data_IF_513902028090
#
_entry.id   IF_513902028090
#
_cell.length_a   1.000
_cell.length_b   1.000
_cell.length_c   1.000
_cell.angle_alpha   90.00
_cell.angle_beta   90.00
_cell.angle_gamma   90.00
#
_symmetry.space_group_name_H-M   'P 1'
#
loop_
_entity.id
_entity.type
_entity.pdbx_description
1 polymer ?
#
# COMPACT_ATOMS: atom_id res chain seq x y z
N UNK A 1 -46.99 -14.12 -64.85
CA UNK A 1 -46.44 -15.33 -64.45
C UNK A 1 -44.79 -15.31 -64.81
N UNK A 2 -44.14 -14.94 -65.93
CA UNK A 2 -43.11 -14.81 -66.32
C UNK A 2 -42.09 -13.88 -65.13
N UNK A 3 -42.10 -12.29 -64.68
CA UNK A 3 -41.78 -11.95 -63.87
C UNK A 3 -41.13 -12.69 -62.51
N UNK A 4 -42.30 -13.60 -61.77
CA UNK A 4 -42.25 -14.27 -60.24
C UNK A 4 -41.30 -15.44 -60.57
N UNK A 5 -41.36 -16.50 -62.05
CA UNK A 5 -40.28 -17.08 -62.12
C UNK A 5 -38.92 -17.00 -62.22
N UNK A 6 -38.62 -15.51 -62.85
CA UNK A 6 -37.23 -15.21 -62.73
C UNK A 6 -36.73 -14.51 -61.58
N UNK A 7 -37.30 -13.79 -60.76
CA UNK A 7 -37.32 -13.33 -59.34
C UNK A 7 -36.89 -14.38 -58.22
N UNK A 8 -37.36 -15.48 -58.94
CA UNK A 8 -37.75 -16.44 -57.41
C UNK A 8 -35.93 -17.15 -57.49
N UNK A 9 -35.16 -17.42 -57.69
CA UNK A 9 -33.87 -17.80 -58.30
C UNK A 9 -33.28 -16.79 -57.18
N UNK A 10 -32.86 -15.61 -57.45
CA UNK A 10 -32.39 -14.94 -56.47
C UNK A 10 -32.75 -14.61 -55.18
N UNK A 11 -34.21 -14.52 -55.02
CA UNK A 11 -34.60 -14.86 -53.75
C UNK A 11 -34.65 -15.89 -52.48
N UNK A 12 -34.80 -17.01 -53.17
CA UNK A 12 -34.19 -18.21 -52.69
C UNK A 12 -33.25 -18.27 -52.15
N UNK A 13 -31.85 -17.53 -53.22
CA UNK A 13 -30.64 -17.00 -52.53
C UNK A 13 -30.45 -16.27 -51.56
N UNK A 14 -31.08 -15.63 -51.44
CA UNK A 14 -31.34 -14.14 -50.49
C UNK A 14 -31.23 -15.25 -49.19
N UNK A 15 -32.49 -16.01 -49.38
CA UNK A 15 -33.39 -16.38 -47.77
C UNK A 15 -32.20 -17.93 -47.57
N UNK A 16 -31.61 -18.52 -48.26
CA UNK A 16 -30.79 -19.14 -47.96
C UNK A 16 -29.52 -18.77 -47.87
N UNK A 17 -29.12 -17.50 -48.46
CA UNK A 17 -27.59 -16.74 -47.60
C UNK A 17 -28.25 -16.45 -46.32
N UNK A 18 -29.40 -15.79 -45.77
CA UNK A 18 -29.97 -15.00 -44.61
C UNK A 18 -29.61 -16.45 -43.67
N UNK A 19 -30.54 -17.68 -43.38
CA UNK A 19 -31.04 -18.58 -43.25
C UNK A 19 -29.10 -19.10 -42.22
N UNK A 20 -28.75 -19.41 -43.46
CA UNK A 20 -27.29 -20.23 -43.31
C UNK A 20 -26.46 -19.37 -42.35
N UNK A 21 -26.43 -18.37 -42.61
CA UNK A 21 -25.39 -17.20 -41.86
C UNK A 21 -26.04 -16.82 -40.44
N UNK A 22 -27.39 -17.04 -40.39
CA UNK A 22 -27.73 -17.08 -38.70
C UNK A 22 -27.64 -17.89 -38.24
N UNK A 23 -27.77 -19.35 -38.77
CA UNK A 23 -27.48 -20.49 -38.36
C UNK A 23 -25.99 -20.30 -37.57
N UNK A 24 -24.96 -19.89 -38.98
CA UNK A 24 -23.56 -19.96 -38.12
C UNK A 24 -23.06 -18.91 -36.62
N UNK A 25 -24.00 -17.90 -37.17
CA UNK A 25 -23.87 -16.35 -35.71
C UNK A 25 -24.43 -17.49 -34.91
N UNK A 26 -25.94 -18.19 -34.77
CA UNK A 26 -26.16 -18.46 -33.55
C UNK A 26 -25.62 -19.79 -33.14
N UNK A 27 -24.54 -21.01 -33.54
CA UNK A 27 -23.74 -21.35 -33.45
C UNK A 27 -22.26 -21.00 -32.71
N UNK A 28 -22.10 -20.25 -33.22
CA UNK A 28 -21.11 -19.39 -31.83
C UNK A 28 -21.79 -19.57 -30.55
N UNK A 29 -22.74 -19.37 -30.23
CA UNK A 29 -23.01 -19.12 -28.62
C UNK A 29 -23.91 -20.11 -28.36
N UNK A 30 -24.63 -21.02 -29.52
CA UNK A 30 -25.77 -22.27 -28.50
C UNK A 30 -25.00 -23.09 -29.64
N UNK A 31 -25.10 -24.38 -28.97
CA UNK A 31 -25.43 -24.77 -27.21
C UNK A 31 -24.25 -24.79 -26.17
N UNK A 32 -24.93 -24.26 -25.31
CA UNK A 32 -23.92 -23.84 -23.94
C UNK A 32 -23.10 -24.83 -23.23
N UNK A 33 -23.46 -26.14 -23.90
CA UNK A 33 -23.07 -27.31 -23.04
C UNK A 33 -22.92 -28.77 -24.51
N UNK A 34 -21.49 -29.50 -24.22
CA UNK A 34 -21.43 -30.32 -25.20
C UNK A 34 -22.99 -30.85 -25.66
N UNK A 35 -23.17 -31.66 -26.30
CA UNK A 35 -24.56 -31.79 -26.72
C UNK A 35 -24.02 -33.77 -26.96
N UNK A 36 -24.22 -34.93 -26.12
CA UNK A 36 -23.94 -36.42 -26.82
C UNK A 36 -24.66 -37.28 -27.46
N UNK A 37 -24.01 -37.73 -28.40
CA UNK A 37 -25.57 -38.59 -28.52
C UNK A 37 -24.90 -40.20 -28.77
N UNK A 38 -25.13 -40.94 -27.81
CA UNK A 38 -24.70 -42.31 -27.41
C UNK A 38 -23.24 -41.60 -27.42
N UNK A 39 -22.37 -42.40 -27.73
CA UNK A 39 -20.54 -42.03 -27.36
C UNK A 39 -20.14 -40.63 -27.76
N UNK A 40 -20.49 -40.33 -28.97
CA UNK A 40 -20.53 -39.19 -29.56
C UNK A 40 -20.46 -38.28 -29.27
N UNK A 41 -19.97 -37.03 -29.69
CA UNK A 41 -20.26 -35.08 -29.36
C UNK A 41 -20.24 -34.36 -30.56
N UNK A 42 -21.35 -34.36 -31.04
CA UNK A 42 -21.51 -33.63 -31.81
C UNK A 42 -20.71 -32.48 -32.20
N UNK A 43 -19.97 -32.41 -33.39
CA UNK A 43 -19.38 -31.26 -33.82
C UNK A 43 -20.11 -29.83 -33.44
N UNK A 44 -19.04 -28.79 -33.46
CA UNK A 44 -19.62 -27.51 -32.95
C UNK A 44 -20.31 -27.75 -31.51
N UNK A 45 -20.60 -28.32 -30.67
CA UNK A 45 -21.13 -28.18 -29.68
C UNK A 45 -20.17 -28.59 -28.64
N UNK A 46 -19.96 -27.29 -27.30
CA UNK A 46 -20.83 -26.80 -27.54
C UNK A 46 -20.03 -25.39 -28.32
N UNK A 47 -21.33 -24.30 -28.45
CA UNK A 47 -20.68 -23.33 -28.86
C UNK A 47 -18.90 -22.93 -28.81
N UNK A 48 -18.52 -22.15 -29.91
CA UNK A 48 -17.16 -21.51 -30.22
C UNK A 48 -17.01 -20.68 -29.22
N UNK A 49 -17.86 -19.67 -28.49
CA UNK A 49 -17.49 -19.13 -27.77
C UNK A 49 -17.24 -19.60 -26.36
N UNK A 50 -18.47 -20.37 -25.72
CA UNK A 50 -18.45 -21.02 -24.78
C UNK A 50 -17.10 -21.90 -24.68
N UNK A 51 -16.98 -22.54 -25.61
CA UNK A 51 -15.77 -23.27 -25.32
C UNK A 51 -14.51 -22.32 -25.21
N UNK A 52 -14.29 -21.35 -25.58
CA UNK A 52 -13.50 -20.45 -25.85
C UNK A 52 -13.08 -19.96 -24.82
N UNK A 53 -14.40 -19.80 -23.27
CA UNK A 53 -14.28 -18.79 -22.04
C UNK A 53 -12.92 -18.63 -21.48
N UNK A 54 -12.26 -19.51 -21.10
CA UNK A 54 -11.17 -19.70 -20.37
C UNK A 54 -9.78 -19.22 -20.96
N UNK A 55 -9.93 -18.47 -22.59
CA UNK A 55 -8.95 -18.02 -23.50
C UNK A 55 -9.46 -16.67 -23.71
N UNK A 56 -10.98 -16.07 -23.28
CA UNK A 56 -11.41 -15.04 -23.41
C UNK A 56 -11.04 -14.20 -21.84
N UNK A 57 -10.98 -14.95 -20.61
CA UNK A 57 -11.01 -14.90 -19.25
C UNK A 57 -9.46 -14.51 -19.22
N UNK A 58 -8.28 -15.31 -19.60
CA UNK A 58 -6.92 -14.67 -19.84
C UNK A 58 -6.37 -13.60 -21.34
N UNK A 59 -7.30 -13.73 -21.77
CA UNK A 59 -7.22 -12.33 -23.35
C UNK A 59 -7.91 -11.39 -22.15
N UNK A 60 -8.42 -10.61 -21.45
CA UNK A 60 -9.19 -9.89 -20.74
C UNK A 60 -8.66 -8.95 -19.92
N UNK A 61 -8.18 -10.63 -18.85
CA UNK A 61 -7.09 -10.54 -17.97
C UNK A 61 -5.98 -9.78 -18.25
N UNK A 62 -5.31 -10.73 -18.74
CA UNK A 62 -3.98 -9.82 -19.65
C UNK A 62 -4.23 -8.18 -20.06
N UNK A 63 -5.47 -7.71 -20.83
CA UNK A 63 -5.47 -6.47 -20.99
C UNK A 63 -5.74 -5.82 -20.22
N UNK A 64 -6.73 -6.09 -19.06
CA UNK A 64 -7.09 -5.06 -17.92
C UNK A 64 -5.77 -4.55 -17.20
N UNK A 65 -5.11 -6.20 -16.78
CA UNK A 65 -3.98 -6.39 -15.66
C UNK A 65 -2.25 -5.30 -16.09
N UNK A 66 -2.11 -5.32 -17.63
CA UNK A 66 -0.96 -4.83 -18.83
C UNK A 66 -1.16 -3.36 -18.88
N UNK A 67 -2.25 -3.10 -19.61
CA UNK A 67 -2.89 -1.90 -20.19
C UNK A 67 -3.75 -0.72 -19.03
N UNK A 68 -4.33 -1.55 -18.64
CA UNK A 68 -4.90 -0.56 -17.79
C UNK A 68 -5.74 -0.02 -16.43
N UNK A 69 -4.47 -1.11 -15.57
CA UNK A 69 -4.15 -0.60 -14.25
C UNK A 69 -3.01 -1.26 -13.78
N UNK A 70 -2.00 -0.56 -14.04
CA UNK A 70 -0.39 -0.32 -14.48
C UNK A 70 0.03 0.16 -13.33
N UNK A 71 1.42 0.15 -12.73
CA UNK A 71 1.54 0.43 -11.81
C UNK A 71 1.66 2.36 -11.36
N UNK A 72 1.98 3.02 -12.64
CA UNK A 72 1.54 4.13 -12.98
C UNK A 72 0.47 4.63 -12.33
N UNK A 73 -0.70 3.90 -13.03
CA UNK A 73 -2.03 4.01 -13.14
C UNK A 73 -2.38 4.63 -11.69
N UNK A 74 -2.07 3.19 -10.97
CA UNK A 74 -2.52 3.20 -9.36
C UNK A 74 -2.20 4.14 -8.57
N UNK A 75 -0.50 4.78 -8.97
CA UNK A 75 -0.02 5.31 -8.42
C UNK A 75 -0.53 6.95 -8.39
N UNK A 76 -1.54 7.43 -9.60
CA UNK A 76 -2.19 8.50 -10.23
C UNK A 76 -3.43 8.23 -9.44
N UNK A 77 -4.00 7.16 -9.07
CA UNK A 77 -5.25 7.04 -8.80
C UNK A 77 -5.41 7.39 -7.30
N UNK A 78 -3.88 6.97 -6.70
CA UNK A 78 -3.64 7.32 -4.95
C UNK A 78 -3.49 8.63 -4.91
N UNK A 79 -2.71 9.16 -5.62
CA UNK A 79 -1.96 10.47 -5.86
C UNK A 79 -3.17 11.61 -5.87
N UNK A 80 -4.22 11.17 -6.41
CA UNK A 80 -5.48 12.14 -7.02
C UNK A 80 -6.02 12.56 -5.77
N UNK A 81 -6.48 14.74 -6.17
CA UNK A 81 -6.74 15.16 -4.97
C UNK A 81 -7.23 15.23 -4.14
N UNK A 82 -8.61 14.21 -4.63
CA UNK A 82 -10.18 13.63 -4.08
C UNK A 82 -9.29 12.64 -2.63
N UNK A 83 -8.30 11.09 -3.02
CA UNK A 83 -7.94 10.95 -2.15
C UNK A 83 -6.95 11.08 -1.13
N UNK A 84 -5.86 11.71 -1.43
CA UNK A 84 -5.18 12.85 -0.72
C UNK A 84 -6.05 14.14 0.39
N UNK A 85 -6.51 14.72 0.15
CA UNK A 85 -7.61 15.06 0.71
C UNK A 85 -8.45 14.31 1.85
N UNK A 86 -8.76 13.92 1.52
CA UNK A 86 -9.61 12.25 2.25
C UNK A 86 -8.54 12.17 3.01
N UNK A 87 -7.14 11.36 2.89
CA UNK A 87 -6.59 11.16 4.04
C UNK A 87 -5.82 12.08 4.50
N UNK A 88 -5.56 13.18 4.42
CA UNK A 88 -5.55 14.45 4.86
C UNK A 88 -6.28 14.71 6.34
N UNK A 89 -7.80 14.80 5.83
CA UNK A 89 -8.41 15.09 6.43
C UNK A 89 -8.89 13.97 7.63
N UNK A 90 -8.71 12.93 7.51
CA UNK A 90 -9.20 11.57 8.44
C UNK A 90 -7.91 11.66 9.13
N UNK A 91 -6.93 12.06 9.01
CA UNK A 91 -5.85 12.19 9.91
C UNK A 91 -5.72 12.98 10.70
N UNK A 92 -6.00 14.28 10.00
CA UNK A 92 -6.01 15.60 11.03
C UNK A 92 -7.68 15.41 12.24
N UNK A 93 -8.50 15.25 11.38
CA UNK A 93 -9.42 14.67 12.88
C UNK A 93 -9.02 13.36 13.68
N UNK A 94 -8.37 12.63 13.26
CA UNK A 94 -7.91 11.81 14.30
C UNK A 94 -6.89 12.30 15.47
N UNK A 95 -6.11 12.95 15.43
CA UNK A 95 -4.93 13.73 15.58
C UNK A 95 -5.70 14.77 16.67
N UNK A 96 -6.64 15.57 15.87
CA UNK A 96 -7.30 16.39 16.76
C UNK A 96 -8.20 15.38 17.78
N UNK A 97 -8.85 14.96 17.52
CA UNK A 97 -9.44 13.60 18.55
C UNK A 97 -8.77 13.13 19.46
N UNK A 98 -7.34 12.94 19.35
CA UNK A 98 -6.45 12.43 20.41
C UNK A 98 -5.74 13.16 20.94
N UNK A 99 -5.10 14.46 20.35
CA UNK A 99 -5.00 15.46 21.56
C UNK A 99 -6.19 16.37 22.71
N UNK A 100 -7.34 16.38 21.92
CA UNK A 100 -8.63 16.62 23.31
C UNK A 100 -8.67 15.63 24.04
N UNK A 101 -7.76 14.06 23.89
CA UNK A 101 -7.82 13.15 24.76
C UNK A 101 -7.58 13.34 26.19
N UNK A 102 -8.06 12.66 27.58
CA UNK A 102 -7.37 12.49 28.61
C UNK A 102 -7.12 11.27 28.55
N UNK A 103 -6.60 10.67 28.12
CA UNK A 103 -6.28 9.32 27.99
C UNK A 103 -4.12 9.28 27.97
N UNK A 104 -3.94 8.06 28.73
CA UNK A 104 -2.37 8.27 29.06
C UNK A 104 -1.92 7.87 27.62
N UNK A 105 -0.70 8.34 28.01
CA UNK A 105 0.40 7.79 26.88
C UNK A 105 0.33 6.08 26.50
N UNK A 106 0.25 5.41 27.41
CA UNK A 106 0.32 4.42 27.78
C UNK A 106 -0.75 3.75 27.10
N UNK A 107 -1.65 4.14 27.52
CA UNK A 107 -3.21 3.64 27.30
C UNK A 107 -3.47 3.83 25.69
N UNK A 108 -2.62 4.71 25.03
CA UNK A 108 -2.84 5.00 24.11
C UNK A 108 -1.78 4.60 22.81
N UNK A 109 -1.03 3.96 23.43
CA UNK A 109 0.16 3.09 22.72
C UNK A 109 -0.31 1.67 22.86
N UNK A 110 -1.43 1.02 23.85
CA UNK A 110 -1.70 -0.23 23.82
C UNK A 110 -2.75 -0.38 22.72
N UNK A 111 -3.43 0.67 22.65
CA UNK A 111 -4.65 0.34 21.25
C UNK A 111 -4.04 -0.39 19.80
N UNK A 112 -2.80 0.02 19.92
CA UNK A 112 -2.20 0.13 18.87
C UNK A 112 -1.25 -0.98 18.07
N UNK A 113 -0.94 -1.83 19.53
CA UNK A 113 0.14 -3.01 19.81
C UNK A 113 0.01 -3.67 20.96
N UNK A 114 0.76 -4.79 20.88
CA UNK A 114 -0.03 -5.71 22.04
C UNK A 114 1.03 -5.95 23.20
N UNK A 115 0.18 -5.60 24.14
CA UNK A 115 1.14 -5.47 25.74
C UNK A 115 2.56 -6.02 25.94
N UNK A 116 2.87 -7.40 25.21
CA UNK A 116 4.15 -8.07 24.72
C UNK A 116 4.98 -6.83 24.46
N UNK A 117 4.72 -6.40 22.88
CA UNK A 117 5.44 -5.61 22.17
C UNK A 117 5.43 -4.56 22.43
N UNK A 118 4.96 -3.79 23.52
CA UNK A 118 4.79 -2.26 23.85
C UNK A 118 5.95 -2.90 25.04
N UNK A 119 6.17 -3.90 26.27
CA UNK A 119 6.98 -3.65 27.09
C UNK A 119 8.48 -4.14 26.14
N UNK A 120 8.20 -5.09 24.93
CA UNK A 120 9.68 -4.91 24.81
C UNK A 120 10.37 -3.73 23.80
N UNK A 121 9.26 -2.83 23.20
CA UNK A 121 9.39 -1.68 23.11
C UNK A 121 10.16 -0.89 23.79
N UNK A 122 9.23 -0.30 24.51
CA UNK A 122 9.95 0.27 26.10
C UNK A 122 11.17 0.14 26.25
N UNK A 123 11.22 -1.33 26.50
CA UNK A 123 12.57 -1.80 27.20
C UNK A 123 14.02 -1.41 26.01
N UNK A 124 13.55 -1.67 25.03
CA UNK A 124 14.54 -1.01 24.12
C UNK A 124 14.76 0.74 24.30
N UNK A 125 13.45 1.18 24.44
CA UNK A 125 13.76 2.43 24.63
C UNK A 125 14.87 3.30 26.05
N UNK A 126 13.86 2.26 26.76
CA UNK A 126 14.92 2.65 28.22
C UNK A 126 16.70 2.42 28.02
N UNK A 127 17.13 1.24 27.53
CA UNK A 127 17.96 0.54 27.04
C UNK A 127 18.68 1.73 26.16
N UNK A 128 18.10 2.27 25.34
CA UNK A 128 18.67 3.01 24.54
C UNK A 128 18.89 4.73 24.54
N UNK A 129 17.98 4.89 25.56
CA UNK A 129 18.16 6.80 26.52
C UNK A 129 18.97 6.28 27.21
N UNK A 130 19.70 5.23 28.22
CA UNK A 130 20.49 5.31 28.97
C UNK A 130 21.71 4.83 28.36
N UNK A 131 22.01 4.33 27.28
CA UNK A 131 23.27 4.24 26.45
C UNK A 131 23.27 5.66 26.12
N UNK A 132 22.43 6.24 25.40
CA UNK A 132 22.27 7.38 24.81
C UNK A 132 23.19 8.63 25.67
N UNK A 133 22.92 8.79 27.40
CA UNK A 133 23.51 9.55 27.92
C UNK A 133 24.87 8.99 28.51
N UNK A 134 25.11 7.79 29.17
CA UNK A 134 26.49 7.45 29.04
C UNK A 134 26.99 7.61 27.82
N UNK A 135 26.89 7.90 26.73
CA UNK A 135 27.84 8.09 25.48
C UNK A 135 28.07 9.63 25.72
N UNK A 136 26.79 9.99 26.42
CA UNK A 136 27.08 11.55 26.35
C UNK A 136 28.16 12.07 27.61
N UNK A 137 27.85 11.37 28.58
CA UNK A 137 28.87 11.45 30.03
C UNK A 137 30.04 11.37 29.13
N UNK A 138 30.50 10.15 28.71
CA UNK A 138 32.01 9.79 28.01
C UNK A 138 32.52 10.86 27.35
N UNK A 139 31.61 11.23 26.18
CA UNK A 139 31.98 12.18 25.59
C UNK A 139 32.73 13.75 25.98
N UNK A 140 31.69 14.08 27.10
CA UNK A 140 32.05 15.02 27.99
C UNK A 140 33.23 15.34 28.93
N UNK A 141 33.53 13.98 28.81
CA UNK A 141 34.65 13.45 29.84
C UNK A 141 34.38 14.22 31.36
N UNK A 142 33.53 13.90 31.88
CA UNK A 142 33.30 14.23 33.16
C UNK A 142 34.19 14.08 34.43
N UNK A 143 34.72 13.17 34.12
CA UNK A 143 36.14 13.06 34.79
C UNK A 143 37.05 13.82 34.98
N UNK A 144 37.45 14.34 33.89
CA UNK A 144 38.41 15.63 33.55
C UNK A 144 37.94 17.08 33.72
N UNK A 145 36.37 17.35 33.81
CA UNK A 145 35.95 18.13 33.77
C UNK A 145 35.74 18.42 35.46
N UNK A 146 35.32 17.42 36.41
CA UNK A 146 35.53 17.09 37.80
C UNK A 146 36.86 17.40 38.37
N UNK A 147 37.69 16.87 37.56
CA UNK A 147 39.25 17.28 37.99
C UNK A 147 39.39 18.73 38.18
N UNK A 148 39.45 19.44 36.75
CA UNK A 148 39.36 21.05 36.36
C UNK A 148 38.95 22.08 37.53
N UNK A 149 37.60 21.20 37.54
CA UNK A 149 36.59 22.41 38.28
C UNK A 149 36.84 22.39 39.82
N UNK A 150 36.80 21.05 40.35
CA UNK A 150 37.40 20.66 41.53
C UNK A 150 38.58 21.34 42.08
N UNK A 151 39.83 21.41 41.18
CA UNK A 151 41.36 21.75 41.26
C UNK A 151 40.66 23.37 41.62
N UNK A 152 40.15 24.20 40.79
CA UNK A 152 39.87 25.79 40.71
C UNK A 152 39.35 25.61 41.86
N UNK A 153 38.09 25.37 42.46
CA UNK A 153 37.44 25.43 43.47
C UNK A 153 38.11 25.22 44.80
N UNK A 154 38.71 24.12 44.85
CA UNK A 154 39.87 24.37 46.10
C UNK A 154 40.79 25.39 46.10
N UNK A 155 41.50 25.83 45.40
CA UNK A 155 42.42 26.54 44.85
C UNK A 155 42.19 27.79 45.44
N UNK A 156 40.56 27.94 44.73
CA UNK A 156 39.89 29.48 45.16
C UNK A 156 39.51 29.36 46.83
N UNK A 157 39.33 28.16 47.54
CA UNK A 157 38.17 28.38 48.48
C UNK A 157 39.33 28.41 49.79
N UNK A 158 40.80 28.05 49.10
CA UNK A 158 41.89 28.55 50.62
C UNK A 158 43.01 29.47 49.84
N UNK A 159 42.47 30.58 49.21
CA UNK A 159 43.14 31.62 48.39
C UNK A 159 43.40 32.54 49.59
N UNK A 160 44.42 33.30 49.60
CA UNK A 160 45.08 34.39 50.77
C UNK A 160 44.53 33.28 52.42
N UNK A 161 44.67 32.00 52.15
CA UNK A 161 45.30 31.62 53.72
C UNK A 161 46.39 31.02 53.91
N UNK A 162 46.78 30.86 55.01
CA UNK A 162 48.44 30.39 55.07
C UNK A 162 48.44 29.01 54.61
N UNK A 163 47.57 27.99 54.34
CA UNK A 163 47.49 26.86 53.39
C UNK A 163 47.96 27.32 52.26
N UNK A 164 47.43 28.02 51.17
CA UNK A 164 48.08 28.72 50.30
C UNK A 164 49.73 28.73 49.84
N UNK A 165 50.06 28.70 50.38
CA UNK A 165 51.39 28.80 50.19
C UNK A 165 52.19 27.07 50.11
N UNK A 166 51.28 26.07 50.78
CA UNK A 166 51.88 24.78 50.75
C UNK A 166 50.63 24.16 49.36
N UNK A 167 49.46 24.59 49.34
CA UNK A 167 48.80 24.51 48.18
C UNK A 167 49.38 24.79 46.51
N UNK A 168 50.39 24.51 46.02
CA UNK A 168 50.94 24.15 44.40
C UNK A 168 49.76 24.10 43.62
N UNK A 169 49.78 24.55 42.58
CA UNK A 169 48.66 24.01 41.39
C UNK A 169 49.27 22.07 41.53
N UNK A 170 50.72 22.23 41.36
CA UNK A 170 51.12 20.57 41.32
C UNK A 170 50.13 19.40 42.03
N UNK A 171 50.66 19.95 43.62
CA UNK A 171 49.66 19.31 44.52
C UNK A 171 48.30 18.95 44.33
N UNK A 172 47.91 20.23 44.05
CA UNK A 172 46.06 20.19 43.60
C UNK A 172 45.89 19.35 42.47
N UNK A 173 46.95 19.31 41.43
CA UNK A 173 46.59 18.62 40.15
C UNK A 173 46.63 17.00 40.53
N UNK A 174 47.81 16.74 41.15
CA UNK A 174 48.11 15.22 41.60
C UNK A 174 47.06 14.44 42.29
N UNK A 175 46.14 15.46 43.22
CA UNK A 175 44.76 14.88 43.84
C UNK A 175 43.57 15.03 43.11
N UNK A 176 43.75 16.19 42.13
CA UNK A 176 42.40 16.18 41.60
C UNK A 176 41.85 15.57 40.41
N UNK A 177 43.14 14.99 39.25
CA UNK A 177 43.38 14.11 38.22
C UNK A 177 43.08 12.73 38.59
N UNK A 178 43.37 12.06 40.16
CA UNK A 178 43.10 10.57 40.71
C UNK A 178 41.74 10.57 40.69
N UNK A 179 41.15 11.74 41.28
CA UNK A 179 39.35 11.76 41.98
C UNK A 179 38.57 11.84 40.08
N UNK A 180 39.06 12.77 39.22
CA UNK A 180 38.51 12.86 37.83
C UNK A 180 38.20 11.64 37.72
N UNK A 181 39.82 10.79 37.14
CA UNK A 181 39.78 9.42 36.80
C UNK A 181 39.01 8.60 37.67
N UNK A 182 38.79 8.57 38.82
CA UNK A 182 38.16 7.08 39.22
C UNK A 182 36.74 7.70 39.06
N UNK A 183 36.23 8.68 38.63
CA UNK A 183 34.61 9.63 38.67
C UNK A 183 34.26 8.67 37.39
N UNK A 184 35.26 8.99 36.56
CA UNK A 184 35.16 8.35 34.97
C UNK A 184 35.00 7.25 34.66
N UNK A 185 35.75 6.35 35.38
CA UNK A 185 35.81 4.75 35.66
C UNK A 185 34.47 4.28 36.36
N UNK A 186 33.85 5.60 37.50
CA UNK A 186 32.84 4.69 38.25
C UNK A 186 31.37 4.73 37.15
N UNK A 187 31.70 6.03 36.57
CA UNK A 187 30.32 6.10 35.61
C UNK A 187 30.63 4.90 34.65
N UNK A 188 31.65 4.53 33.75
CA UNK A 188 31.73 3.57 32.94
C UNK A 188 31.50 2.29 33.53
N UNK A 189 31.50 2.09 34.51
CA UNK A 189 31.67 0.58 35.47
C UNK A 189 29.71 0.78 35.90
N UNK A 190 29.54 1.45 36.87
CA UNK A 190 28.45 1.43 37.15
C UNK A 190 27.40 2.58 36.99
N UNK A 191 27.26 2.99 35.80
CA UNK A 191 26.88 4.37 35.37
C UNK A 191 25.17 3.59 34.33
N UNK A 192 25.55 2.78 33.96
CA UNK A 192 24.01 1.28 33.72
C UNK A 192 23.26 1.25 35.37
N UNK A 193 23.57 0.47 35.62
CA UNK A 193 22.88 0.29 37.03
C UNK A 193 22.47 1.66 38.00
N UNK A 194 22.39 2.64 37.99
CA UNK A 194 22.97 3.93 37.98
C UNK A 194 22.18 4.56 37.39
N UNK A 195 22.14 4.73 36.23
CA UNK A 195 21.06 5.93 35.36
C UNK A 195 20.22 5.11 34.99
N UNK A 196 19.48 4.00 35.02
CA UNK A 196 18.91 2.95 33.72
C UNK A 196 17.51 2.98 35.19
N UNK A 197 17.33 2.69 35.90
CA UNK A 197 16.33 3.14 36.87
C UNK A 197 15.56 4.76 36.87
N UNK A 198 16.39 5.63 36.93
CA UNK A 198 16.04 6.82 36.57
C UNK A 198 15.80 7.34 35.48
N UNK A 199 16.08 6.53 34.40
CA UNK A 199 15.55 6.41 32.69
C UNK A 199 13.95 5.77 32.77
N UNK A 200 14.12 4.69 33.25
CA UNK A 200 12.44 4.10 33.47
C UNK A 200 11.59 5.26 34.29
N UNK A 201 12.01 5.38 35.45
CA UNK A 201 10.94 6.22 36.39
C UNK A 201 10.47 7.28 35.22
N UNK A 202 11.36 7.89 34.48
CA UNK A 202 10.81 9.15 34.05
C UNK A 202 10.26 8.60 32.43
N UNK A 203 10.32 7.40 32.16
CA UNK A 203 9.89 6.97 31.24
C UNK A 203 8.37 6.94 31.47
N UNK A 204 8.35 6.07 32.80
CA UNK A 204 6.80 5.62 33.58
C UNK A 204 6.03 7.13 33.51
N UNK A 205 7.08 8.68 34.10
CA UNK A 205 6.22 9.58 34.77
C UNK A 205 6.13 10.00 33.30
N UNK A 206 6.32 9.83 32.33
CA UNK A 206 6.28 10.75 30.53
C UNK A 206 4.77 9.67 30.03
N UNK A 207 4.80 8.46 30.65
CA UNK A 207 3.79 7.80 30.16
C UNK A 207 2.20 7.36 30.74
N UNK A 208 2.33 8.10 31.86
CA UNK A 208 1.25 8.54 33.00
C UNK A 208 0.83 9.90 32.09
N UNK A 209 1.51 10.54 31.55
CA UNK A 209 1.12 11.51 31.22
C UNK A 209 -0.51 12.17 30.03
N UNK A 210 -1.55 12.93 29.99
CA UNK A 210 -2.36 12.61 29.58
C UNK A 210 -1.35 12.75 27.36
N UNK A 211 -2.00 12.13 26.97
CA UNK A 211 -1.59 12.56 25.41
C UNK A 211 -1.88 13.99 24.93
N UNK A 212 -2.85 14.83 25.20
CA UNK A 212 -3.37 16.02 25.09
C UNK A 212 -1.97 17.37 25.32
N UNK A 213 -0.88 16.60 26.67
CA UNK A 213 0.00 17.45 26.84
C UNK A 213 0.71 17.36 25.88
N UNK A 214 0.88 16.37 25.52
CA UNK A 214 2.46 16.22 24.41
C UNK A 214 2.11 16.58 23.31
N UNK A 215 0.80 16.23 22.66
CA UNK A 215 0.25 17.10 21.19
C UNK A 215 -0.48 17.75 21.21
N UNK A 216 -0.89 18.53 22.43
CA UNK A 216 -1.55 19.81 22.59
C UNK A 216 -0.60 20.81 21.72
N UNK A 217 0.68 20.81 22.13
CA UNK A 217 2.33 21.76 21.73
C UNK A 217 2.38 21.22 20.10
N UNK A 218 1.57 20.25 19.76
CA UNK A 218 1.60 20.42 17.82
C UNK A 218 0.29 20.43 17.44
N UNK A 219 -0.70 20.17 17.74
CA UNK A 219 -1.84 20.90 17.58
C UNK A 219 -2.42 22.06 17.37
N UNK A 220 -1.29 22.98 18.20
CA UNK A 220 -1.47 24.56 18.09
C UNK A 220 -0.64 25.26 16.92
N UNK A 221 0.07 23.98 15.76
CA UNK A 221 0.15 24.16 14.42
C UNK A 221 -0.73 23.50 13.60
N UNK A 222 -1.72 23.30 13.70
CA UNK A 222 -2.92 22.73 12.86
C UNK A 222 -2.27 22.42 11.28
N UNK A 223 -2.05 23.73 10.38
CA UNK A 223 -1.99 23.71 9.36
C UNK A 223 -0.20 23.00 8.70
N UNK A 224 0.73 22.57 9.63
CA UNK A 224 1.95 22.17 9.71
C UNK A 224 1.66 20.47 9.63
N UNK A 225 0.45 19.88 10.47
CA UNK A 225 0.11 18.42 10.11
C UNK A 225 -0.30 17.98 8.64
N UNK A 226 -1.42 18.90 8.59
CA UNK A 226 -1.65 18.88 6.79
C UNK A 226 -1.08 18.19 6.22
N UNK A 227 0.66 19.68 5.92
CA UNK A 227 1.19 19.13 4.95
C UNK A 227 2.14 18.53 5.40
N UNK A 228 2.72 17.77 6.20
CA UNK A 228 3.52 17.12 7.04
C UNK A 228 2.89 15.59 6.18
N UNK A 229 1.50 15.23 6.88
CA UNK A 229 0.46 14.27 6.26
C UNK A 229 0.26 14.22 4.91
N UNK A 230 0.41 15.19 3.79
CA UNK A 230 0.44 15.31 2.58
C UNK A 230 1.71 14.73 2.42
N UNK A 231 3.09 15.42 2.57
CA UNK A 231 4.30 14.80 2.06
C UNK A 231 4.89 13.45 2.67
N UNK A 232 4.00 12.90 3.69
CA UNK A 232 4.35 11.09 3.99
C UNK A 232 3.42 10.31 3.18
N UNK A 233 2.44 11.02 3.17
CA UNK A 233 1.49 9.96 2.19
C UNK A 233 1.76 10.27 0.25
N UNK A 234 2.13 11.55 0.20
CA UNK A 234 2.55 11.12 -1.10
C UNK A 234 4.63 10.20 -1.10
N UNK A 235 5.05 10.42 -0.57
CA UNK A 235 6.35 9.65 -0.28
C UNK A 235 5.72 8.33 -0.24
N UNK A 236 5.11 7.83 0.85
CA UNK A 236 4.49 6.38 0.69
C UNK A 236 4.21 5.89 -0.59
N UNK A 237 3.09 6.59 -1.09
CA UNK A 237 2.13 6.14 -2.55
C UNK A 237 3.74 5.97 -3.20
N UNK A 238 4.38 6.99 -3.75
CA UNK A 238 5.12 6.72 -4.74
C UNK A 238 6.07 5.72 -4.41
N UNK A 239 6.36 5.45 -3.33
CA UNK A 239 7.58 3.98 -2.52
C UNK A 239 6.61 2.86 -3.22
N UNK A 240 5.39 2.64 -2.38
CA UNK A 240 4.76 1.60 -2.46
C UNK A 240 3.36 0.98 -3.00
N UNK A 241 2.96 2.19 -4.06
CA UNK A 241 2.35 1.61 -5.17
C UNK A 241 2.54 0.55 -5.92
N UNK A 242 3.80 0.68 -6.75
CA UNK A 242 4.32 -0.31 -7.38
C UNK A 242 4.27 -1.49 -6.59
N UNK A 243 4.99 -1.99 -5.34
CA UNK A 243 4.68 -3.06 -4.52
C UNK A 243 3.22 -3.41 -4.60
N UNK A 244 2.29 -2.80 -4.33
CA UNK A 244 1.01 -2.84 -4.40
C UNK A 244 0.30 -3.59 -5.84
N UNK A 245 0.96 -2.65 -6.69
CA UNK A 245 0.16 -3.20 -8.19
C UNK A 245 0.99 -4.54 -8.54
N UNK A 246 2.16 -4.97 -7.60
CA UNK A 246 2.88 -6.07 -8.63
C UNK A 246 2.29 -7.28 -7.76
N UNK A 247 1.31 -6.83 -6.59
CA UNK A 247 0.86 -7.95 -5.21
C UNK A 247 -0.27 -8.20 -5.73
N UNK A 248 -1.46 -6.99 -6.28
CA UNK A 248 -2.84 -7.41 -6.38
C UNK A 248 -3.03 -8.34 -7.55
N UNK A 249 -2.29 -8.65 -8.23
CA UNK A 249 -1.93 -9.76 -9.52
C UNK A 249 -3.30 -9.69 -10.52
N UNK A 250 -3.55 -8.64 -10.59
CA UNK A 250 -4.61 -7.97 -11.47
C UNK A 250 -5.28 -8.83 -12.66
N UNK A 251 -4.42 -9.06 -13.31
CA UNK A 251 -4.62 -9.91 -14.53
C UNK A 251 -5.26 -11.72 -13.96
N UNK A 252 -4.87 -12.24 -13.04
CA UNK A 252 -5.23 -13.34 -12.36
C UNK A 252 -6.68 -13.31 -11.71
N UNK A 253 -6.91 -12.26 -10.90
CA UNK A 253 -7.88 -11.60 -10.55
C UNK A 253 -8.98 -11.80 -11.47
N UNK A 254 -8.68 -10.94 -12.68
CA UNK A 254 -9.90 -10.67 -13.67
C UNK A 254 -10.11 -12.30 -14.42
N UNK A 255 -9.25 -12.89 -14.80
CA UNK A 255 -9.06 -14.17 -15.08
C UNK A 255 -9.93 -14.97 -14.72
N UNK A 256 -9.93 -15.29 -13.08
CA UNK A 256 -10.48 -15.78 -12.40
C UNK A 256 -12.12 -15.67 -12.16
N UNK A 257 -12.12 -14.27 -11.82
CA UNK A 257 -13.45 -13.86 -12.15
C UNK A 257 -14.57 -14.33 -13.51
N UNK A 258 -13.22 -13.77 -14.53
CA UNK A 258 -14.47 -14.28 -15.62
C UNK A 258 -15.16 -15.52 -15.54
N UNK A 259 -13.89 -16.47 -15.19
CA UNK A 259 -13.49 -18.61 -15.34
C UNK A 259 -14.92 -18.57 -13.94
N UNK A 260 -15.31 -17.69 -13.52
CA UNK A 260 -16.59 -18.07 -12.55
C UNK A 260 -17.59 -17.78 -13.30
N UNK A 261 -18.09 -17.15 -14.28
CA UNK A 261 -18.60 -16.38 -14.49
C UNK A 261 -19.70 -17.60 -14.99
N UNK A 262 -21.07 -17.57 -15.51
CA UNK A 262 -22.09 -18.43 -16.06
C UNK A 262 -21.80 -18.46 -17.37
N UNK A 263 -21.89 -19.48 -18.14
CA UNK A 263 -21.46 -19.22 -19.79
C UNK A 263 -22.62 -18.35 -20.30
N UNK A 264 -24.07 -18.23 -20.13
CA UNK A 264 -24.71 -17.29 -20.09
C UNK A 264 -24.21 -15.51 -20.02
N UNK A 265 -23.45 -15.48 -18.84
CA UNK A 265 -23.22 -14.07 -18.94
C UNK A 265 -22.49 -13.50 -19.74
N UNK A 266 -21.07 -14.38 -20.28
CA UNK A 266 -20.49 -13.99 -20.76
C UNK A 266 -21.01 -14.10 -22.50
N UNK A 267 -21.70 -14.88 -22.47
CA UNK A 267 -22.73 -14.81 -23.72
C UNK A 267 -22.75 -13.18 -23.70
N UNK A 268 -23.90 -12.98 -22.84
CA UNK A 268 -24.89 -11.97 -23.02
C UNK A 268 -23.55 -10.65 -22.96
N UNK A 269 -22.68 -10.10 -22.25
CA UNK A 269 -21.66 -9.45 -22.24
C UNK A 269 -21.39 -9.28 -23.76
N UNK A 270 -20.28 -10.34 -24.52
CA UNK A 270 -19.97 -10.70 -26.15
C UNK A 270 -21.58 -10.16 -26.67
N UNK A 271 -22.89 -10.95 -26.77
CA UNK A 271 -23.94 -10.50 -27.56
C UNK A 271 -24.08 -8.58 -27.20
N UNK A 272 -24.07 -7.78 -26.24
CA UNK A 272 -24.09 -6.46 -25.66
C UNK A 272 -23.06 -5.90 -26.73
N UNK A 273 -22.05 -6.40 -26.66
CA UNK A 273 -20.82 -5.92 -27.58
C UNK A 273 -21.58 -6.02 -29.17
N UNK A 274 -21.31 -7.21 -29.76
CA UNK A 274 -21.47 -7.45 -31.34
C UNK A 274 -22.69 -7.97 -31.96
N UNK A 275 -23.68 -7.82 -31.11
CA UNK A 275 -24.96 -7.60 -31.90
C UNK A 275 -25.35 -7.23 -33.49
N UNK A 276 -24.94 -6.13 -33.36
CA UNK A 276 -24.91 -5.03 -34.88
C UNK A 276 -24.10 -5.95 -35.60
N UNK A 277 -22.29 -6.03 -35.60
CA UNK A 277 -21.48 -6.85 -36.32
C UNK A 277 -22.20 -7.99 -36.97
N UNK A 278 -22.26 -9.01 -36.01
CA UNK A 278 -23.23 -10.33 -36.22
C UNK A 278 -24.28 -10.24 -37.26
N UNK A 279 -25.36 -9.28 -36.76
CA UNK A 279 -26.73 -8.65 -37.81
C UNK A 279 -25.95 -8.48 -39.20
N UNK A 280 -25.05 -7.36 -39.35
CA UNK A 280 -24.48 -7.04 -40.69
C UNK A 280 -23.89 -8.30 -41.14
N UNK A 281 -23.48 -8.68 -41.23
CA UNK A 281 -22.60 -10.26 -41.46
C UNK A 281 -23.87 -11.41 -41.94
N UNK A 282 -24.92 -11.44 -41.07
CA UNK A 282 -26.08 -12.21 -41.76
C UNK A 282 -26.92 -11.31 -42.93
N UNK A 283 -27.02 -10.14 -42.64
CA UNK A 283 -27.79 -9.29 -43.95
C UNK A 283 -26.56 -9.29 -45.19
N UNK A 284 -25.62 -9.44 -44.92
CA UNK A 284 -24.77 -9.66 -46.05
C UNK A 284 -24.43 -10.96 -46.51
N UNK A 285 -24.90 -11.80 -46.19
CA UNK A 285 -25.42 -13.45 -46.16
C UNK A 285 -26.60 -13.24 -47.15
N UNK A 286 -27.44 -12.81 -46.80
CA UNK A 286 -28.79 -12.35 -47.78
C UNK A 286 -28.10 -11.57 -49.02
N UNK A 287 -27.58 -10.61 -49.15
CA UNK A 287 -27.03 -10.21 -50.03
C UNK A 287 -26.35 -10.70 -51.13
N UNK A 288 -25.60 -11.38 -50.73
CA UNK A 288 -24.56 -12.20 -51.22
C UNK A 288 -25.51 -13.09 -51.79
N UNK A 289 -26.43 -13.96 -50.97
CA UNK A 289 -27.26 -14.89 -51.81
C UNK A 289 -27.88 -14.44 -52.58
N UNK A 290 -28.42 -13.38 -52.74
CA UNK A 290 -29.38 -12.32 -53.55
C UNK A 290 -28.29 -12.44 -54.96
N UNK A 291 -27.20 -12.02 -55.21
CA UNK A 291 -26.21 -11.26 -56.11
C UNK A 291 -25.84 -12.72 -56.69
N UNK A 292 -25.42 -14.17 -55.87
CA UNK A 292 -25.20 -14.99 -56.50
C UNK A 292 -26.58 -15.55 -57.62
N UNK A 293 -27.94 -15.42 -57.07
CA UNK A 293 -28.66 -15.95 -57.45
C UNK A 293 -29.50 -15.17 -58.86
N UNK A 294 -28.84 -13.41 -58.37
CA UNK A 294 -28.97 -12.93 -59.52
C UNK A 294 -27.69 -13.63 -60.96
N UNK A 295 -26.83 -13.71 -60.67
CA UNK A 295 -25.62 -14.20 -61.77
C UNK A 295 -26.17 -15.24 -62.43
N UNK A 296 -26.84 -16.73 -62.13
CA UNK A 296 -27.46 -17.81 -61.93
C UNK A 296 -28.82 -17.86 -63.32
N UNK A 297 -29.18 -16.30 -63.37
CA UNK A 297 -30.04 -16.18 -64.13
C UNK A 297 -29.81 -15.63 -65.52
N UNK A 298 -28.23 -14.85 -65.49
CA UNK A 298 -27.29 -14.97 -66.87
C UNK A 298 -26.65 -15.42 -67.05
N UNK A 299 -26.53 -16.84 -66.51
CA UNK A 299 -25.47 -17.71 -67.19
C UNK A 299 -26.87 -18.36 -67.21
#
# INVERSE_FOLDING_TARGET
>A
MHILKILSGPLIGAVIGYFTNYLAVKMLFRPLHPVKIGTWTLPFTPGVIPRGKTRLARALGSAVGEHLLTKKDLEQMLLSDGVKQAVVSRVKEEVRKIAESDETIETFLLRYVESEQYNETRKKLEDFITGRILDGLDKMDVGKVIAEEGAKEVKKKFEGSMVSMFLNDDLIHSIAEPIGNKVGEYIKENGQEKIHPIVVGEIAAAEERPVREVLGGLVSREEKIGTVVEVVYEKFVSEEAGRFAEQFHIAEVVEEKVNQMDVLEVENILMSIMKKELHTVINLGALIGFVIGLLNLLL
#
